data_IF_983743957482
#
_entry.id   IF_983743957482
#
_cell.length_a   1.000
_cell.length_b   1.000
_cell.length_c   1.000
_cell.angle_alpha   90.00
_cell.angle_beta   90.00
_cell.angle_gamma   90.00
#
_symmetry.space_group_name_H-M   'P 1'
#
loop_
_entity.id
_entity.type
_entity.pdbx_description
1 polymer ?
#
# COMPACT_ATOMS: atom_id res chain seq x y z
N UNK A 1 51.21 37.01 -34.24
CA UNK A 1 49.44 37.05 -34.16
C UNK A 1 48.38 35.82 -34.89
N UNK A 2 48.58 35.98 -36.14
CA UNK A 2 47.78 34.15 -36.36
C UNK A 2 48.46 32.86 -35.61
N UNK A 3 48.97 32.99 -35.20
CA UNK A 3 49.42 31.06 -34.03
C UNK A 3 49.14 31.16 -32.80
N UNK A 4 48.73 32.38 -32.71
CA UNK A 4 48.61 32.74 -30.87
C UNK A 4 47.12 32.47 -30.82
N UNK A 5 46.25 33.39 -32.22
CA UNK A 5 44.89 33.44 -32.52
C UNK A 5 44.89 31.70 -32.25
N UNK A 6 45.57 30.91 -33.11
CA UNK A 6 44.76 29.46 -33.16
C UNK A 6 45.13 28.65 -32.26
N UNK A 7 45.97 29.29 -31.29
CA UNK A 7 46.25 28.47 -29.71
C UNK A 7 45.26 29.08 -28.75
N UNK A 8 44.39 30.01 -28.57
CA UNK A 8 43.56 30.51 -27.93
C UNK A 8 42.41 30.01 -28.53
N UNK A 9 42.10 29.89 -29.63
CA UNK A 9 41.29 28.72 -30.22
C UNK A 9 40.95 27.33 -29.68
N UNK A 10 41.80 27.04 -29.69
CA UNK A 10 42.46 25.38 -29.78
C UNK A 10 42.26 25.50 -28.27
N UNK A 11 42.30 26.32 -27.35
CA UNK A 11 42.41 26.23 -26.11
C UNK A 11 41.10 26.32 -25.37
N UNK A 12 39.99 27.12 -26.15
CA UNK A 12 39.19 27.75 -26.04
C UNK A 12 37.82 26.38 -26.08
N UNK A 13 38.11 25.57 -27.31
CA UNK A 13 37.35 24.41 -27.90
C UNK A 13 37.81 23.50 -27.35
N UNK A 14 38.95 23.20 -26.33
CA UNK A 14 39.14 21.86 -25.52
C UNK A 14 38.70 22.29 -23.97
N UNK A 15 38.76 23.08 -23.67
CA UNK A 15 37.73 23.71 -22.40
C UNK A 15 36.06 23.70 -22.76
N UNK A 16 35.74 23.93 -23.71
CA UNK A 16 34.11 23.54 -24.28
C UNK A 16 34.12 21.86 -24.69
N UNK A 17 34.62 21.65 -24.91
CA UNK A 17 34.61 19.97 -24.87
C UNK A 17 35.08 19.44 -23.59
N UNK A 18 35.40 19.86 -22.49
CA UNK A 18 36.29 19.62 -20.80
C UNK A 18 34.70 19.68 -20.72
N UNK A 19 33.58 20.87 -20.88
CA UNK A 19 32.27 21.14 -19.76
C UNK A 19 31.36 20.54 -20.22
N UNK A 20 31.22 19.37 -21.52
CA UNK A 20 30.25 18.57 -22.08
C UNK A 20 30.29 17.07 -22.08
N UNK A 21 30.77 16.89 -20.52
CA UNK A 21 30.21 15.12 -20.47
C UNK A 21 30.39 14.78 -18.97
N UNK A 22 29.56 16.02 -18.19
CA UNK A 22 28.69 14.82 -17.06
C UNK A 22 28.11 14.02 -17.68
N UNK A 23 29.20 12.77 -17.52
CA UNK A 23 28.57 11.40 -17.63
C UNK A 23 27.26 11.25 -16.39
N UNK A 24 26.09 10.84 -17.20
CA UNK A 24 25.04 10.87 -16.67
C UNK A 24 25.11 9.26 -16.07
N UNK A 25 25.57 9.63 -14.39
CA UNK A 25 25.32 9.11 -13.57
C UNK A 25 24.59 7.59 -13.11
N UNK A 26 25.12 6.52 -13.90
CA UNK A 26 24.41 5.60 -13.70
C UNK A 26 23.46 5.67 -12.21
N UNK A 27 22.05 5.13 -12.45
CA UNK A 27 21.41 5.33 -11.22
C UNK A 27 20.12 4.07 -11.41
N UNK A 28 19.85 3.60 -10.24
CA UNK A 28 18.54 2.44 -10.72
C UNK A 28 18.07 2.49 -9.01
N UNK A 29 16.63 2.30 -8.96
CA UNK A 29 15.93 2.11 -7.96
C UNK A 29 15.32 0.66 -7.93
N UNK A 30 15.61 -0.26 -6.89
CA UNK A 30 15.59 -1.10 -6.91
C UNK A 30 13.57 -1.45 -6.18
N UNK A 31 12.40 -1.95 -6.81
CA UNK A 31 11.76 -2.25 -5.92
C UNK A 31 11.15 -3.82 -5.98
N UNK A 32 11.05 -3.94 -4.18
CA UNK A 32 10.59 -5.17 -3.63
C UNK A 32 9.35 -5.40 -3.53
N UNK A 33 8.24 -5.99 -4.20
CA UNK A 33 6.76 -6.34 -3.91
C UNK A 33 6.53 -7.51 -3.33
N UNK A 34 5.10 -7.76 -3.34
CA UNK A 34 4.74 -9.27 -3.57
C UNK A 34 4.60 -9.96 -4.71
N UNK A 35 3.81 -11.02 -4.97
CA UNK A 35 3.74 -11.72 -6.11
C UNK A 35 1.79 -11.41 -6.48
N UNK A 36 1.36 -10.75 -7.54
CA UNK A 36 0.21 -10.67 -8.16
C UNK A 36 -1.02 -11.36 -7.49
N UNK A 37 -0.23 -12.86 -6.01
CA UNK A 37 -1.40 -13.46 -5.78
C UNK A 37 -1.67 -12.88 -3.93
N UNK A 38 -0.52 -11.99 -3.56
CA UNK A 38 -0.29 -11.24 -2.92
C UNK A 38 -0.92 -9.56 -3.03
N UNK A 39 -0.40 -9.07 -3.70
CA UNK A 39 -1.10 -7.77 -4.23
C UNK A 39 -0.39 -7.11 -5.22
N UNK A 40 -1.46 -7.56 -6.56
CA UNK A 40 -1.49 -7.17 -8.02
C UNK A 40 -1.15 -5.42 -8.15
N UNK A 41 -1.92 -4.59 -7.60
CA UNK A 41 -1.62 -3.43 -7.04
C UNK A 41 -0.30 -2.91 -7.49
N UNK A 42 0.51 -3.37 -6.11
CA UNK A 42 2.08 -2.85 -6.19
C UNK A 42 3.00 -3.88 -7.00
N UNK A 43 2.74 -4.92 -7.81
CA UNK A 43 3.40 -5.43 -9.03
C UNK A 43 2.95 -4.24 -10.46
N UNK A 44 1.81 -4.21 -10.28
CA UNK A 44 1.54 -2.86 -11.66
C UNK A 44 2.07 -1.21 -11.56
N UNK A 45 2.07 -1.40 -10.31
CA UNK A 45 2.90 0.37 -9.42
C UNK A 45 4.47 0.36 -10.15
N UNK A 46 4.94 -1.20 -9.97
CA UNK A 46 6.29 -1.42 -10.24
C UNK A 46 6.33 -1.11 -11.98
N UNK A 47 5.60 -2.05 -12.38
CA UNK A 47 5.52 -2.30 -13.57
C UNK A 47 5.62 -0.83 -14.29
N UNK A 48 4.29 0.39 -13.94
CA UNK A 48 4.60 1.74 -14.04
C UNK A 48 5.85 2.75 -13.33
N UNK A 49 6.50 2.37 -12.81
CA UNK A 49 7.54 2.97 -12.57
C UNK A 49 8.99 2.47 -13.50
N UNK A 50 8.84 1.40 -14.06
CA UNK A 50 9.66 0.35 -15.01
C UNK A 50 9.11 1.57 -16.51
N UNK A 51 8.01 1.89 -16.57
CA UNK A 51 7.40 2.40 -18.19
C UNK A 51 7.72 4.07 -18.07
N UNK A 52 7.78 4.63 -16.71
CA UNK A 52 7.96 6.17 -16.35
C UNK A 52 9.56 5.99 -16.28
N UNK A 53 10.17 5.36 -16.27
CA UNK A 53 12.06 5.59 -15.87
C UNK A 53 12.83 4.74 -16.82
N UNK A 54 11.98 3.89 -17.29
CA UNK A 54 12.75 2.66 -18.02
C UNK A 54 13.45 1.37 -17.46
N UNK A 55 13.50 1.01 -18.26
CA UNK A 55 14.09 -0.71 -17.57
C UNK A 55 15.46 -0.54 -17.22
N UNK A 56 16.45 0.32 -17.71
CA UNK A 56 17.50 0.06 -17.78
C UNK A 56 17.72 1.02 -15.78
N UNK A 57 17.05 1.71 -15.70
CA UNK A 57 16.71 2.31 -14.12
C UNK A 57 15.83 1.74 -13.21
N UNK A 58 14.81 0.69 -13.49
CA UNK A 58 14.08 0.47 -12.64
C UNK A 58 14.45 -1.36 -12.40
N UNK A 59 14.93 -1.69 -11.09
CA UNK A 59 14.89 -3.14 -10.88
C UNK A 59 13.80 -3.52 -10.06
N UNK A 60 12.99 -4.86 -10.36
CA UNK A 60 11.56 -5.00 -9.67
C UNK A 60 11.80 -6.44 -9.42
N UNK A 61 11.76 -7.18 -8.23
CA UNK A 61 11.66 -8.00 -7.77
C UNK A 61 10.40 -8.58 -7.25
N UNK A 62 10.14 -9.71 -6.29
CA UNK A 62 9.44 -10.06 -5.93
C UNK A 62 9.75 -11.07 -4.83
N UNK A 63 9.18 -10.56 -3.37
CA UNK A 63 9.16 -11.41 -2.00
C UNK A 63 8.24 -13.26 -2.22
N UNK A 64 8.64 -13.92 -1.54
CA UNK A 64 8.07 -15.56 -1.73
C UNK A 64 6.78 -15.26 -0.94
N UNK A 65 5.03 -15.52 -1.73
CA UNK A 65 3.97 -16.01 -0.83
C UNK A 65 3.99 -16.75 0.42
N UNK A 66 4.89 -16.62 0.75
CA UNK A 66 4.99 -17.86 1.92
C UNK A 66 6.21 -16.83 2.67
N UNK A 67 6.23 -15.65 3.17
CA UNK A 67 7.15 -15.05 3.27
C UNK A 67 7.36 -14.96 4.94
N UNK A 68 5.93 -15.17 5.88
CA UNK A 68 6.07 -15.30 7.33
C UNK A 68 7.16 -16.37 7.58
N UNK A 69 7.60 -17.92 6.55
CA UNK A 69 8.00 -18.88 6.86
C UNK A 69 9.46 -18.74 5.90
N UNK A 70 9.60 -17.69 4.92
CA UNK A 70 10.94 -17.74 4.54
C UNK A 70 11.14 -16.10 4.18
N UNK A 71 10.92 -15.92 5.48
CA UNK A 71 11.94 -14.40 5.69
C UNK A 71 13.66 -14.33 5.66
N UNK A 72 14.60 -15.47 5.18
CA UNK A 72 15.67 -15.47 5.01
C UNK A 72 15.95 -15.43 3.34
N UNK A 73 14.83 -15.92 2.83
CA UNK A 73 14.43 -15.71 1.02
C UNK A 73 14.62 -13.75 0.96
N UNK A 74 13.52 -13.20 1.57
CA UNK A 74 12.98 -11.77 1.53
C UNK A 74 14.48 -11.08 1.56
N UNK A 75 15.06 -11.26 2.97
CA UNK A 75 16.35 -10.68 2.88
C UNK A 75 17.32 -11.26 2.72
N UNK A 76 17.28 -11.84 1.70
CA UNK A 76 18.39 -12.19 0.69
C UNK A 76 18.57 -11.63 -0.63
N UNK A 77 17.13 -11.00 -1.18
CA UNK A 77 17.05 -10.36 -2.05
C UNK A 77 17.14 -9.01 -1.99
N UNK A 78 16.72 -8.68 -0.53
CA UNK A 78 17.12 -6.71 -0.24
C UNK A 78 18.47 -7.19 -0.20
N UNK A 79 19.33 -7.78 -0.16
CA UNK A 79 20.75 -7.49 0.05
C UNK A 79 20.97 -7.76 -1.20
N UNK A 80 20.91 -8.66 -1.77
CA UNK A 80 20.94 -8.49 -3.84
C UNK A 80 20.92 -7.12 -4.37
N UNK A 81 20.16 -6.63 -3.64
CA UNK A 81 20.13 -5.49 -4.43
C UNK A 81 21.03 -4.38 -4.34
N UNK A 82 22.18 -4.30 -3.19
CA UNK A 82 23.10 -3.82 -2.60
C UNK A 82 24.38 -3.91 -3.37
N UNK A 83 24.36 -5.02 -4.08
CA UNK A 83 25.37 -5.92 -4.68
C UNK A 83 25.32 -5.02 -6.37
N UNK A 84 24.22 -4.37 -6.47
CA UNK A 84 24.97 -3.51 -7.88
C UNK A 84 24.96 -1.98 -7.63
N UNK A 85 26.04 -1.70 -7.95
CA UNK A 85 26.78 -0.07 -7.71
C UNK A 85 26.02 0.73 -7.87
N UNK A 86 24.99 0.91 -8.98
CA UNK A 86 24.16 1.63 -9.71
C UNK A 86 22.89 2.22 -8.58
N UNK A 87 22.61 1.10 -7.66
CA UNK A 87 21.09 1.03 -6.94
C UNK A 87 21.70 2.12 -6.03
N UNK A 88 20.92 3.32 -5.78
CA UNK A 88 20.69 4.70 -5.03
C UNK A 88 19.61 4.40 -4.14
N UNK A 89 18.50 3.72 -4.36
CA UNK A 89 17.23 3.52 -3.37
C UNK A 89 16.92 2.70 -3.96
N UNK A 90 16.03 1.39 -2.21
CA UNK A 90 15.45 0.92 -2.29
C UNK A 90 14.04 0.88 -1.70
N UNK A 91 12.89 0.57 -2.48
CA UNK A 91 11.73 0.66 -2.04
C UNK A 91 10.82 -0.78 -1.98
N UNK A 92 10.74 -0.94 -0.77
CA UNK A 92 9.56 -2.46 -0.52
C UNK A 92 8.38 -2.03 -0.42
N UNK A 93 7.37 -2.54 -0.76
CA UNK A 93 6.05 -2.42 -0.78
C UNK A 93 5.02 -3.63 -0.67
N UNK A 94 4.71 -4.38 -0.25
CA UNK A 94 4.86 -4.54 1.35
C UNK A 94 5.73 -4.94 1.99
N UNK A 95 6.27 -4.28 3.24
CA UNK A 95 7.39 -3.69 3.64
C UNK A 95 7.01 -5.57 5.05
N UNK A 96 7.16 -6.83 4.36
CA UNK A 96 6.84 -7.91 5.37
C UNK A 96 8.20 -7.79 6.35
N UNK A 97 7.83 -8.61 7.17
CA UNK A 97 8.86 -9.49 7.87
C UNK A 97 9.91 -9.88 7.36
N UNK A 98 11.55 -9.56 8.20
CA UNK A 98 13.01 -9.57 7.20
C UNK A 98 12.93 -7.96 6.81
N UNK A 99 12.15 -6.99 6.45
CA UNK A 99 12.44 -5.93 5.82
C UNK A 99 13.68 -4.68 6.87
N UNK A 100 13.53 -4.70 7.69
CA UNK A 100 14.33 -4.15 9.23
C UNK A 100 15.82 -4.71 8.55
N UNK A 101 15.79 -6.54 9.01
CA UNK A 101 17.26 -7.43 8.88
C UNK A 101 17.50 -6.77 7.53
N UNK A 102 17.01 -6.76 6.15
CA UNK A 102 17.39 -6.48 4.86
C UNK A 102 18.10 -5.36 4.95
N UNK A 103 17.44 -3.94 5.37
CA UNK A 103 17.70 -2.96 5.32
C UNK A 103 19.02 -2.47 5.89
N UNK A 104 18.89 -3.26 7.22
CA UNK A 104 20.46 -2.95 8.19
C UNK A 104 21.37 -3.29 7.34
N UNK A 105 21.36 -4.75 7.14
CA UNK A 105 22.43 -5.30 5.85
C UNK A 105 22.45 -4.37 5.00
N UNK A 106 22.08 -3.64 3.68
CA UNK A 106 22.09 -2.91 2.80
C UNK A 106 22.37 -2.11 3.71
N UNK A 107 22.42 -1.03 4.62
CA UNK A 107 23.11 0.20 5.35
C UNK A 107 24.65 -0.23 6.02
N UNK A 108 24.73 -1.21 5.98
CA UNK A 108 26.12 -1.88 6.71
C UNK A 108 27.12 -1.77 5.30
N UNK A 109 26.42 -2.57 4.33
CA UNK A 109 27.05 -2.23 2.77
C UNK A 109 27.30 -1.12 2.01
N UNK A 110 26.20 -0.52 2.06
CA UNK A 110 25.91 0.77 1.16
C UNK A 110 25.04 1.45 2.30
N UNK A 111 26.03 3.00 2.97
CA UNK A 111 25.11 3.81 3.69
C UNK A 111 24.57 5.08 3.07
N UNK A 112 24.47 4.80 1.56
CA UNK A 112 24.52 5.76 0.95
C UNK A 112 23.33 5.41 -0.27
N UNK A 113 22.58 4.34 -0.09
CA UNK A 113 21.23 3.98 -0.46
C UNK A 113 20.05 4.95 0.28
N UNK A 114 19.37 5.31 -0.33
CA UNK A 114 17.58 5.38 0.54
C UNK A 114 16.72 4.14 0.70
N UNK A 115 16.47 3.95 2.10
CA UNK A 115 15.61 3.20 2.04
C UNK A 115 14.18 3.52 2.57
N UNK A 116 13.38 3.18 1.62
CA UNK A 116 11.47 3.63 1.91
C UNK A 116 11.11 1.84 2.18
N UNK A 117 10.47 2.13 3.30
CA UNK A 117 9.34 1.05 3.49
C UNK A 117 7.90 1.49 3.69
N UNK A 118 7.03 0.68 2.65
CA UNK A 118 5.85 1.03 2.17
C UNK A 118 4.74 0.37 2.83
N UNK A 119 4.07 0.26 3.82
CA UNK A 119 2.95 -0.62 4.13
C UNK A 119 4.00 -1.50 4.98
N UNK A 120 4.36 -1.51 6.16
CA UNK A 120 5.35 -2.12 6.65
C UNK A 120 4.62 -3.23 7.96
N UNK A 121 4.87 -4.25 7.92
CA UNK A 121 4.29 -5.44 9.29
C UNK A 121 5.06 -5.53 10.24
N UNK A 122 6.03 -4.82 9.98
CA UNK A 122 7.15 -4.90 11.43
C UNK A 122 6.52 -3.86 12.47
N UNK A 123 7.01 -3.84 13.57
CA UNK A 123 6.29 -2.83 14.06
C UNK A 123 6.73 -1.32 14.28
N UNK A 124 6.59 -0.13 14.26
CA UNK A 124 6.77 1.19 13.95
C UNK A 124 8.01 1.57 14.20
N UNK A 125 8.38 1.42 15.63
CA UNK A 125 9.78 1.21 16.48
C UNK A 125 10.85 0.58 15.62
N UNK A 126 10.60 -0.71 15.11
CA UNK A 126 11.50 -1.58 14.49
C UNK A 126 11.99 -1.33 13.28
N UNK A 127 10.64 -0.72 12.15
CA UNK A 127 10.97 -0.25 10.99
C UNK A 127 11.92 1.01 11.01
N UNK A 128 10.93 2.17 11.50
CA UNK A 128 11.77 3.05 11.62
C UNK A 128 13.24 3.50 12.04
N UNK A 129 13.64 2.53 12.64
CA UNK A 129 14.97 2.68 13.02
C UNK A 129 15.89 2.16 12.29
N UNK A 130 15.54 1.34 10.91
CA UNK A 130 15.76 0.83 9.41
C UNK A 130 15.79 1.84 8.21
N UNK A 131 14.43 1.79 7.84
CA UNK A 131 14.30 3.00 6.50
C UNK A 131 14.82 3.98 7.01
N UNK A 132 15.14 5.28 6.17
CA UNK A 132 15.04 6.26 6.01
C UNK A 132 13.38 7.06 6.04
N UNK A 133 12.72 6.55 5.40
CA UNK A 133 11.18 6.96 5.06
C UNK A 133 10.07 5.48 5.17
N UNK A 134 9.23 5.37 5.92
CA UNK A 134 8.17 4.90 6.35
C UNK A 134 6.53 5.73 5.42
N UNK A 135 6.32 4.92 4.60
CA UNK A 135 4.91 5.63 4.27
C UNK A 135 3.84 4.31 4.06
N UNK A 136 2.33 4.86 5.01
CA UNK A 136 1.43 3.44 5.34
C UNK A 136 0.32 3.82 5.19
N UNK A 137 -0.31 3.36 5.23
CA UNK A 137 -2.00 3.60 5.01
C UNK A 137 -2.73 3.86 6.72
N UNK A 138 -3.09 5.03 7.11
CA UNK A 138 -3.54 5.01 8.50
C UNK A 138 -4.44 4.02 9.30
N UNK A 139 -4.14 3.40 9.51
CA UNK A 139 -4.81 1.97 9.39
C UNK A 139 -5.36 2.00 11.37
N UNK A 140 -5.05 2.76 12.01
CA UNK A 140 -5.63 3.31 13.06
C UNK A 140 -6.90 4.67 12.64
N UNK A 141 -6.70 4.88 11.79
CA UNK A 141 -7.73 6.27 11.36
C UNK A 141 -8.31 5.58 10.95
N UNK A 142 -8.45 4.51 9.77
CA UNK A 142 -9.59 3.73 9.34
C UNK A 142 -10.16 3.09 10.39
N UNK A 143 -10.20 3.10 11.51
CA UNK A 143 -10.81 1.94 12.78
C UNK A 143 -12.27 3.03 12.72
N UNK A 144 -12.06 4.78 12.71
CA UNK A 144 -12.64 5.70 12.88
C UNK A 144 -13.72 5.89 11.77
N UNK A 145 -13.16 6.05 10.42
CA UNK A 145 -13.73 5.80 9.01
C UNK A 145 -14.62 5.03 8.56
N UNK A 146 -14.09 3.83 8.80
CA UNK A 146 -15.11 2.83 8.66
C UNK A 146 -16.02 2.32 9.14
N UNK A 147 -16.20 2.67 10.93
CA UNK A 147 -17.24 2.34 11.63
C UNK A 147 -18.58 3.96 11.68
N UNK A 148 -17.77 5.37 11.36
CA UNK A 148 -18.53 6.08 10.93
C UNK A 148 -19.09 5.57 9.69
N UNK A 149 -18.73 5.30 8.41
CA UNK A 149 -19.21 5.16 7.75
C UNK A 149 -20.84 3.81 7.40
N UNK A 150 -20.07 2.88 8.74
CA UNK A 150 -21.03 1.20 8.60
C UNK A 150 -22.19 2.31 9.38
N UNK A 151 -22.10 3.54 10.54
CA UNK A 151 -23.04 4.20 11.48
C UNK A 151 -24.25 4.93 10.20
N UNK A 152 -23.29 5.57 9.45
CA UNK A 152 -24.21 6.19 8.27
C UNK A 152 -25.22 5.36 7.26
N UNK A 153 -24.76 4.53 7.34
CA UNK A 153 -25.71 3.57 6.57
C UNK A 153 -27.03 2.73 7.31
N UNK A 154 -26.39 2.91 8.88
CA UNK A 154 -27.75 2.25 9.80
C UNK A 154 -27.33 0.88 10.15
N UNK A 155 -25.91 0.36 10.16
CA UNK A 155 -25.18 -0.79 10.66
C UNK A 155 -25.84 -1.13 11.64
N UNK A 156 -26.23 -2.16 11.73
CA UNK A 156 -26.41 -2.67 13.22
C UNK A 156 -25.52 -3.51 13.86
N UNK A 157 -24.69 -4.15 12.79
CA UNK A 157 -23.70 -5.53 13.61
C UNK A 157 -22.14 -5.29 12.90
N UNK A 158 -21.06 -5.15 12.83
CA UNK A 158 -19.92 -5.44 12.69
C UNK A 158 -19.37 -6.64 12.72
N UNK A 159 -19.07 -7.27 11.55
CA UNK A 159 -18.17 -8.60 11.70
C UNK A 159 -16.48 -8.21 11.19
N UNK A 160 -15.54 -8.42 12.05
CA UNK A 160 -14.40 -8.14 11.95
C UNK A 160 -13.19 -9.57 11.54
N UNK A 161 -13.16 -9.93 10.20
CA UNK A 161 -12.25 -10.91 10.11
C UNK A 161 -11.13 -10.66 10.06
N UNK A 162 -10.21 -11.38 11.26
CA UNK A 162 -8.57 -11.35 11.64
C UNK A 162 -8.21 -12.76 11.97
N UNK A 163 -7.46 -12.56 11.96
CA UNK A 163 -6.28 -13.93 12.79
C UNK A 163 -4.91 -13.69 13.65
N UNK A 164 -4.93 -14.17 14.80
CA UNK A 164 -3.63 -14.18 15.65
C UNK A 164 -2.35 -12.92 15.26
N UNK A 165 -1.56 -13.28 14.56
CA UNK A 165 -0.40 -13.15 13.56
C UNK A 165 -0.64 -11.59 12.97
N UNK A 166 -2.00 -11.13 12.29
CA UNK A 166 -2.44 -9.74 12.26
C UNK A 166 -2.50 -8.85 13.47
N UNK A 167 -3.35 -9.94 14.62
CA UNK A 167 -4.32 -9.09 15.29
C UNK A 167 -2.59 -8.46 17.03
N UNK A 168 -1.52 -9.50 16.36
CA UNK A 168 -0.25 -8.97 17.21
C UNK A 168 0.47 -7.69 16.50
N UNK A 169 0.20 -7.21 15.67
CA UNK A 169 0.67 -5.71 14.92
C UNK A 169 0.15 -4.30 15.99
N UNK A 170 1.01 -3.54 16.53
CA UNK A 170 0.57 -2.81 16.95
C UNK A 170 -0.06 -1.57 15.96
N UNK A 171 -0.25 -1.67 14.73
CA UNK A 171 -1.51 -0.50 14.07
C UNK A 171 -2.38 -1.73 13.73
N UNK A 172 -2.54 -2.91 13.60
CA UNK A 172 -3.83 -3.49 13.65
C UNK A 172 -4.59 -3.59 15.22
N UNK A 173 -3.82 -3.85 15.88
CA UNK A 173 -4.39 -3.92 17.56
C UNK A 173 -4.90 -2.38 17.54
N UNK A 174 -4.44 -1.28 17.32
CA UNK A 174 -4.72 -0.18 17.44
C UNK A 174 -6.44 -0.06 16.97
N UNK A 175 -6.16 -0.23 15.40
CA UNK A 175 -7.58 0.00 14.35
C UNK A 175 -8.48 -0.96 15.13
N UNK A 176 -7.91 -2.43 15.97
CA UNK A 176 -9.09 -3.34 16.40
C UNK A 176 -9.97 -2.58 17.64
N UNK A 177 -8.74 -1.86 18.47
CA UNK A 177 -9.65 -1.36 19.31
C UNK A 177 -10.45 0.23 19.34
N UNK A 178 -10.03 0.93 18.29
CA UNK A 178 -10.76 1.87 17.81
C UNK A 178 -12.54 1.33 16.94
N UNK A 179 -12.49 -0.09 16.26
CA UNK A 179 -13.70 -0.52 16.34
C UNK A 179 -14.50 -0.64 17.26
N UNK A 180 -14.17 -1.75 18.26
CA UNK A 180 -14.67 -2.08 19.32
C UNK A 180 -15.21 -0.88 20.16
N UNK A 181 -14.31 0.49 20.48
CA UNK A 181 -14.67 1.59 21.22
C UNK A 181 -15.76 2.39 20.37
N UNK A 182 -15.48 2.69 18.95
CA UNK A 182 -16.43 3.51 18.17
C UNK A 182 -17.81 2.73 18.09
N UNK A 183 -17.74 1.28 17.79
CA UNK A 183 -19.02 0.50 17.54
C UNK A 183 -20.20 0.44 19.05
N UNK A 184 -19.29 0.61 20.48
CA UNK A 184 -19.97 0.71 21.92
C UNK A 184 -20.58 2.18 21.95
N UNK A 185 -19.65 2.92 21.19
CA UNK A 185 -19.89 4.72 21.85
C UNK A 185 -21.73 4.58 20.61
N UNK A 186 -21.13 4.34 19.38
CA UNK A 186 -22.80 4.06 18.36
C UNK A 186 -23.45 3.57 18.16
N UNK A 187 -23.77 2.37 18.94
CA UNK A 187 -24.42 1.08 19.30
C UNK A 187 -24.49 0.44 18.32
N UNK A 188 -23.67 -0.17 17.99
CA UNK A 188 -23.32 -1.00 16.75
C UNK A 188 -22.65 -2.17 17.21
N UNK A 189 -22.83 -3.73 17.16
CA UNK A 189 -23.18 -4.68 17.87
C UNK A 189 -21.24 -5.32 16.89
N UNK A 190 -20.15 -5.14 17.94
CA UNK A 190 -19.07 -5.76 17.27
C UNK A 190 -18.91 -7.45 17.14
N UNK A 191 -18.22 -8.01 16.44
CA UNK A 191 -18.39 -9.10 16.31
C UNK A 191 -16.61 -9.38 15.76
N UNK A 192 -15.83 -10.18 16.67
CA UNK A 192 -14.99 -11.00 16.03
C UNK A 192 -14.84 -12.21 15.93
N UNK A 193 -14.27 -12.48 14.25
CA UNK A 193 -14.54 -13.39 14.01
C UNK A 193 -12.96 -14.15 13.65
N UNK A 194 -12.61 -15.05 14.25
CA UNK A 194 -11.09 -15.65 13.45
C UNK A 194 -11.03 -16.44 11.83
N UNK A 195 -10.22 -15.80 11.32
CA UNK A 195 -10.33 -16.92 10.42
C UNK A 195 -8.76 -17.50 10.15
N UNK A 196 -8.74 -18.33 9.21
CA UNK A 196 -7.30 -18.82 9.37
C UNK A 196 -6.57 -18.06 8.70
N UNK A 197 -5.43 -17.89 9.05
CA UNK A 197 -4.31 -17.29 8.39
C UNK A 197 -3.81 -17.73 7.39
N UNK A 198 -4.04 -16.63 6.19
CA UNK A 198 -3.28 -16.99 4.55
C UNK A 198 -2.14 -17.71 4.36
N UNK A 199 -1.01 -17.59 5.60
CA UNK A 199 0.73 -17.67 5.17
C UNK A 199 0.34 -18.91 6.37
N UNK A 200 -0.38 -19.23 7.04
CA UNK A 200 -0.79 -20.95 7.54
C UNK A 200 -0.70 -22.19 6.62
N UNK A 201 -0.83 -22.95 7.68
CA UNK A 201 -1.38 -24.92 7.08
C UNK A 201 -2.38 -25.03 5.87
N UNK A 202 -3.61 -23.78 5.97
CA UNK A 202 -4.54 -23.89 5.42
C UNK A 202 -4.01 -23.00 3.93
N UNK A 203 -3.42 -22.01 4.30
CA UNK A 203 -3.00 -21.01 3.22
C UNK A 203 -3.91 -19.94 2.75
N UNK A 204 -3.79 -19.55 1.54
CA UNK A 204 -4.82 -18.41 1.04
C UNK A 204 -6.28 -19.16 0.65
N UNK A 205 -5.80 -20.58 0.04
CA UNK A 205 -7.08 -20.82 -0.07
C UNK A 205 -8.39 -21.49 0.79
N UNK A 206 -7.72 -21.66 1.96
CA UNK A 206 -8.52 -22.14 3.21
C UNK A 206 -8.61 -20.95 3.47
N UNK A 207 -8.14 -19.50 3.98
CA UNK A 207 -8.55 -18.49 4.58
C UNK A 207 -9.83 -17.79 3.45
N UNK A 208 -9.76 -18.37 2.06
CA UNK A 208 -11.17 -17.75 1.09
C UNK A 208 -12.59 -18.52 1.38
N UNK A 209 -11.52 -19.88 1.61
CA UNK A 209 -13.10 -20.90 1.21
C UNK A 209 -13.47 -20.27 2.91
N UNK A 210 -13.15 -20.52 4.23
CA UNK A 210 -13.54 -19.81 5.26
C UNK A 210 -14.90 -18.54 4.99
N UNK A 211 -13.92 -17.34 4.41
CA UNK A 211 -14.82 -16.54 4.06
C UNK A 211 -16.13 -16.99 3.10
N UNK A 212 -16.12 -17.40 2.44
CA UNK A 212 -17.11 -18.02 1.50
C UNK A 212 -18.32 -19.09 2.12
N UNK A 213 -17.75 -19.43 3.19
CA UNK A 213 -18.78 -20.32 4.39
C UNK A 213 -19.19 -19.21 5.47
N UNK A 214 -18.13 -18.36 6.27
CA UNK A 214 -19.21 -17.72 7.26
C UNK A 214 -19.70 -16.62 7.07
N UNK A 215 -19.62 -16.02 6.06
CA UNK A 215 -20.74 -14.95 5.86
C UNK A 215 -22.02 -15.11 5.97
N UNK A 216 -22.24 -16.08 4.63
CA UNK A 216 -23.86 -16.32 4.88
C UNK A 216 -24.47 -16.94 6.32
N UNK A 217 -23.54 -18.02 6.81
CA UNK A 217 -23.77 -17.98 8.35
C UNK A 217 -24.11 -16.92 9.10
N UNK A 218 -23.25 -15.34 9.30
CA UNK A 218 -22.94 -14.75 10.05
C UNK A 218 -24.80 -13.80 9.56
N UNK A 219 -25.28 -14.07 8.34
CA UNK A 219 -26.18 -13.32 7.43
C UNK A 219 -27.37 -14.07 8.10
N UNK A 220 -27.45 -15.66 8.43
CA UNK A 220 -28.19 -16.43 9.28
C UNK A 220 -28.36 -16.13 10.76
N UNK A 221 -27.20 -15.74 11.30
CA UNK A 221 -27.04 -15.59 12.73
C UNK A 221 -27.83 -14.06 12.83
N UNK A 222 -27.55 -13.19 12.26
CA UNK A 222 -28.06 -11.63 12.49
C UNK A 222 -29.09 -11.45 11.75
N UNK A 223 -30.55 -12.81 11.14
CA UNK A 223 -31.03 -12.06 10.49
C UNK A 223 -31.95 -11.12 10.34
N UNK A 224 -32.34 -10.28 9.24
CA UNK A 224 -33.12 -8.91 9.55
C UNK A 224 -32.22 -7.82 9.63
N UNK A 225 -31.29 -7.71 10.34
CA UNK A 225 -30.44 -6.82 10.72
C UNK A 225 -29.26 -6.63 9.25
N UNK A 226 -29.30 -4.91 9.43
CA UNK A 226 -27.44 -4.51 8.69
C UNK A 226 -26.62 -4.62 8.98
N UNK A 227 -25.81 -5.87 8.22
CA UNK A 227 -24.57 -6.60 8.90
C UNK A 227 -23.36 -5.78 8.06
N UNK A 228 -22.13 -5.30 8.77
CA UNK A 228 -20.88 -5.08 7.84
C UNK A 228 -19.82 -6.03 7.91
N UNK A 229 -19.32 -5.93 6.72
CA UNK A 229 -18.38 -6.94 7.33
C UNK A 229 -16.68 -6.60 6.96
N UNK A 230 -16.04 -6.63 7.59
CA UNK A 230 -14.37 -6.22 7.31
C UNK A 230 -13.36 -7.55 7.30
N UNK A 231 -12.35 -7.65 6.67
CA UNK A 231 -11.24 -8.73 6.72
C UNK A 231 -10.15 -7.36 6.88
N UNK A 232 -9.01 -7.94 7.99
CA UNK A 232 -7.89 -7.38 8.22
C UNK A 232 -6.73 -7.98 6.99
N UNK A 233 -7.10 -9.02 5.68
CA UNK A 233 -6.03 -9.16 4.68
C UNK A 233 -6.42 -9.36 3.31
N UNK A 234 -5.12 -8.70 2.52
CA UNK A 234 -5.64 -8.72 1.32
C UNK A 234 -6.35 -9.91 0.16
N UNK A 235 -5.82 -11.16 0.76
CA UNK A 235 -6.23 -12.06 0.02
C UNK A 235 -7.96 -12.85 0.14
N UNK A 236 -8.52 -11.92 1.23
CA UNK A 236 -10.03 -12.16 2.00
C UNK A 236 -10.65 -11.59 1.13
N UNK A 237 -10.17 -10.27 0.82
CA UNK A 237 -11.22 -9.33 0.08
C UNK A 237 -11.90 -9.64 -1.06
N UNK A 238 -11.58 -10.71 -2.20
CA UNK A 238 -12.55 -11.01 -3.23
C UNK A 238 -13.44 -11.86 -2.99
N UNK A 239 -13.48 -12.64 -1.99
CA UNK A 239 -14.19 -13.80 -1.27
C UNK A 239 -15.10 -12.81 -0.41
N UNK A 240 -14.68 -11.78 0.58
CA UNK A 240 -15.68 -11.30 0.76
C UNK A 240 -16.82 -10.32 0.46
N UNK A 241 -15.85 -9.26 -0.68
CA UNK A 241 -16.52 -8.80 -1.57
C UNK A 241 -18.06 -9.85 -1.87
N UNK A 242 -18.04 -10.54 -2.57
CA UNK A 242 -18.22 -12.07 -3.53
C UNK A 242 -19.69 -12.37 -2.72
N UNK A 243 -19.25 -12.79 -1.62
CA UNK A 243 -20.27 -13.35 -0.29
C UNK A 243 -21.21 -12.27 -0.20
N UNK A 244 -20.67 -10.69 0.15
CA UNK A 244 -21.54 -10.16 0.13
C UNK A 244 -22.42 -9.25 -0.88
N UNK A 245 -22.08 -9.45 -2.01
CA UNK A 245 -23.05 -9.24 -2.98
C UNK A 245 -24.07 -9.56 -3.03
N UNK A 246 -24.68 -10.72 -2.76
CA UNK A 246 -25.76 -11.80 -2.64
C UNK A 246 -26.71 -11.48 -1.41
N UNK A 247 -26.09 -10.63 -0.63
CA UNK A 247 -26.85 -10.60 0.46
C UNK A 247 -27.47 -9.58 1.45
N UNK A 248 -28.44 -8.87 0.79
CA UNK A 248 -29.34 -7.41 0.66
C UNK A 248 -29.17 -6.51 1.58
N UNK A 249 -28.81 -7.19 3.10
CA UNK A 249 -28.31 -6.82 4.05
C UNK A 249 -26.91 -6.26 4.50
N UNK A 250 -26.14 -7.04 3.49
CA UNK A 250 -24.29 -7.05 4.13
C UNK A 250 -23.77 -5.64 3.69
N UNK A 251 -23.01 -5.10 3.85
CA UNK A 251 -22.50 -3.81 3.54
C UNK A 251 -21.01 -4.36 4.11
N UNK A 252 -20.08 -3.39 2.59
CA UNK A 252 -18.55 -3.63 2.80
C UNK A 252 -18.10 -2.30 2.36
N UNK A 253 -17.91 -1.70 3.83
CA UNK A 253 -17.07 -0.52 4.07
C UNK A 253 -15.86 0.11 3.02
N UNK A 254 -15.34 -1.14 3.43
CA UNK A 254 -13.79 -0.57 2.32
C UNK A 254 -12.80 -1.96 2.35
N UNK A 255 -12.11 -2.11 1.24
CA UNK A 255 -11.09 -3.28 1.57
C UNK A 255 -9.64 -2.59 2.86
N UNK A 256 -9.05 -3.68 2.95
CA UNK A 256 -8.03 -3.93 4.12
C UNK A 256 -6.98 -2.72 3.50
N UNK A 257 -5.86 -2.83 2.20
CA UNK A 257 -5.87 -1.58 1.66
C UNK A 257 -6.58 -1.26 0.72
N UNK A 258 -7.41 0.43 1.10
CA UNK A 258 -8.53 0.61 0.25
C UNK A 258 -7.80 0.98 -1.04
N UNK A 259 -9.07 0.51 -2.13
CA UNK A 259 -8.00 0.93 -3.57
C UNK A 259 -9.82 0.12 -4.35
N UNK A 260 -9.94 1.05 -5.92
CA UNK A 260 -11.06 0.86 -6.33
C UNK A 260 -10.52 -0.65 -7.35
N UNK A 261 -9.01 -0.63 -7.25
CA UNK A 261 -8.87 -2.36 -7.94
C UNK A 261 -8.59 -3.25 -6.77
N UNK A 262 -9.02 -2.91 -5.77
CA UNK A 262 -8.68 -4.24 -4.64
C UNK A 262 -9.92 -5.04 -4.57
N UNK A 263 -9.36 -5.88 -5.09
CA UNK A 263 -10.64 -7.37 -5.56
C UNK A 263 -11.76 -6.83 -6.15
N UNK A 264 -12.01 -5.88 -6.51
CA UNK A 264 -13.30 -5.05 -6.83
C UNK A 264 -13.44 -5.62 -8.09
N UNK A 265 -12.45 -5.74 -9.21
CA UNK A 265 -12.24 -6.10 -10.83
C UNK A 265 -12.78 -7.71 -10.71
N UNK A 266 -12.21 -8.33 -9.81
CA UNK A 266 -12.63 -10.07 -9.98
C UNK A 266 -13.73 -10.49 -9.00
N UNK A 267 -14.26 -10.03 -7.92
CA UNK A 267 -15.59 -9.86 -7.49
C UNK A 267 -16.71 -9.64 -7.97
N UNK A 268 -16.79 -8.88 -9.14
CA UNK A 268 -17.54 -7.40 -9.98
C UNK A 268 -17.64 -8.38 -11.11
N UNK A 269 -16.51 -8.84 -11.37
CA UNK A 269 -16.50 -9.63 -12.94
C UNK A 269 -16.19 -8.61 -13.96
N UNK A 270 -15.49 -7.66 -13.71
CA UNK A 270 -14.68 -6.67 -14.42
C UNK A 270 -13.28 -6.93 -14.83
N UNK A 271 -13.43 -7.90 -15.49
CA UNK A 271 -11.97 -8.68 -15.87
C UNK A 271 -11.23 -7.53 -17.26
N UNK A 272 -11.88 -6.35 -17.42
CA UNK A 272 -11.56 -5.25 -18.83
C UNK A 272 -10.90 -4.07 -17.74
N UNK A 273 -11.38 -4.32 -16.36
CA UNK A 273 -10.79 -3.02 -15.97
C UNK A 273 -9.28 -3.43 -15.37
N UNK A 274 -8.65 -2.28 -16.15
CA UNK A 274 -6.85 -2.03 -15.66
C UNK A 274 -6.57 -2.10 -14.62
N UNK A 275 -6.16 -2.73 -13.60
CA UNK A 275 -5.33 -1.86 -12.71
C UNK A 275 -3.92 -1.11 -12.86
N UNK A 276 -4.58 -0.01 -12.03
CA UNK A 276 -3.58 1.28 -12.30
C UNK A 276 -3.95 2.00 -13.51
N UNK A 277 -4.88 2.01 -13.99
CA UNK A 277 -5.73 2.46 -15.01
C UNK A 277 -6.46 4.13 -14.37
N UNK A 278 -7.66 4.49 -15.36
CA UNK A 278 -7.86 5.78 -15.14
C UNK A 278 -9.13 5.03 -13.87
N UNK A 279 -8.65 6.07 -12.30
CA UNK A 279 -9.17 5.82 -11.07
C UNK A 279 -10.86 6.01 -10.88
N UNK A 280 -10.89 6.88 -11.93
CA UNK A 280 -12.38 8.19 -12.17
C UNK A 280 -13.49 7.21 -13.13
N UNK A 281 -12.78 6.26 -13.80
CA UNK A 281 -13.42 5.19 -14.93
C UNK A 281 -13.72 4.22 -14.12
N UNK A 282 -12.60 3.57 -13.32
CA UNK A 282 -12.62 2.45 -12.58
C UNK A 282 -14.08 2.89 -11.88
N UNK A 283 -14.28 3.33 -10.85
CA UNK A 283 -15.18 4.04 -9.75
C UNK A 283 -16.59 4.08 -10.62
N UNK A 284 -16.56 4.52 -11.58
CA UNK A 284 -17.89 4.48 -12.37
C UNK A 284 -18.37 2.95 -13.24
N UNK A 285 -17.70 2.00 -13.43
CA UNK A 285 -17.53 0.87 -14.01
C UNK A 285 -17.86 0.14 -12.64
N UNK A 286 -17.12 -0.09 -11.47
CA UNK A 286 -17.64 -0.34 -10.85
C UNK A 286 -19.15 -0.05 -9.98
N UNK A 287 -19.47 1.25 -9.72
CA UNK A 287 -20.71 2.31 -9.73
C UNK A 287 -21.58 0.88 -10.72
N UNK A 288 -21.89 1.43 -11.57
CA UNK A 288 -22.52 0.59 -13.12
C UNK A 288 -22.52 -0.97 -12.52
N UNK A 289 -21.36 -1.54 -12.21
CA UNK A 289 -21.58 -3.15 -11.95
C UNK A 289 -22.70 -3.29 -10.94
N UNK A 290 -22.30 -2.75 -9.29
CA UNK A 290 -23.21 -2.69 -8.14
C UNK A 290 -24.15 -2.46 -8.06
N UNK A 291 -25.15 -1.33 -9.52
CA UNK A 291 -26.34 -1.27 -9.15
C UNK A 291 -26.99 -2.50 -10.12
N UNK A 292 -26.17 -3.43 -11.00
CA UNK A 292 -27.32 -4.38 -11.47
C UNK A 292 -27.46 -5.60 -10.08
N UNK A 293 -26.59 -5.05 -8.89
CA UNK A 293 -27.22 -6.13 -7.43
C UNK A 293 -27.94 -5.22 -6.47
N UNK A 294 -28.27 -3.71 -6.84
CA UNK A 294 -28.81 -2.89 -6.12
C UNK A 294 -27.69 -2.93 -4.87
N UNK A 295 -26.43 -2.28 -5.01
CA UNK A 295 -25.68 -2.60 -3.75
C UNK A 295 -24.75 -1.20 -3.74
N UNK A 296 -25.25 -0.47 -4.47
CA UNK A 296 -24.52 0.96 -4.82
C UNK A 296 -24.16 1.88 -3.47
N UNK A 297 -25.06 1.78 -2.71
CA UNK A 297 -24.97 2.32 -1.06
C UNK A 297 -24.65 0.86 -0.34
N UNK A 298 -23.77 -0.12 -0.47
CA UNK A 298 -23.42 -0.89 0.43
C UNK A 298 -21.87 -1.37 0.36
N UNK A 299 -21.57 -0.87 -0.73
CA UNK A 299 -20.12 -0.93 -0.70
C UNK A 299 -19.60 0.55 -0.67
N UNK A 300 -17.91 0.54 -0.14
CA UNK A 300 -17.45 2.15 -0.29
C UNK A 300 -15.71 0.86 -0.78
N UNK A 301 -14.87 2.38 -1.11
CA UNK A 301 -13.80 2.05 -0.86
C UNK A 301 -12.76 3.85 -0.94
N UNK A 302 -11.62 3.32 -0.91
CA UNK A 302 -10.78 4.78 -1.33
C UNK A 302 -10.61 5.08 -2.41
N UNK A 303 -10.63 6.96 -3.09
CA UNK A 303 -10.95 7.37 -4.68
C UNK A 303 -9.64 6.53 -5.63
N UNK A 304 -8.44 6.51 -4.73
CA UNK A 304 -7.20 5.59 -5.01
C UNK A 304 -6.48 4.99 -4.67
N UNK A 305 -6.13 4.37 -5.14
CA UNK A 305 -5.17 2.87 -4.93
C UNK A 305 -3.98 3.35 -3.77
N UNK A 306 -4.11 3.30 -2.66
CA UNK A 306 -3.22 3.75 -1.86
C UNK A 306 -1.99 3.18 -1.84
N UNK A 307 -1.32 1.96 -1.82
CA UNK A 307 -0.21 1.33 -2.03
C UNK A 307 0.35 1.33 -3.34
N UNK A 308 -0.58 1.83 -4.64
CA UNK A 308 0.12 2.36 -5.50
C UNK A 308 0.90 3.59 -5.56
N UNK A 309 -0.10 4.40 -5.07
CA UNK A 309 0.69 5.92 -4.69
C UNK A 309 1.42 5.80 -3.51
N UNK A 310 1.44 5.04 -2.83
CA UNK A 310 2.89 4.91 -1.67
C UNK A 310 4.41 4.45 -2.68
N UNK A 311 4.38 3.72 -3.95
CA UNK A 311 5.27 3.08 -4.46
C UNK A 311 5.19 4.57 -5.65
N UNK A 312 4.53 4.73 -6.39
CA UNK A 312 4.90 6.23 -6.80
C UNK A 312 5.28 7.34 -6.16
N UNK A 313 5.04 7.62 -5.14
CA UNK A 313 5.52 8.51 -3.97
C UNK A 313 6.87 8.27 -3.97
N UNK A 314 7.30 6.93 -3.24
CA UNK A 314 8.25 6.50 -3.23
C UNK A 314 9.55 6.28 -4.54
N UNK A 315 9.17 6.34 -5.69
CA UNK A 315 9.90 6.71 -6.91
C UNK A 315 10.28 7.63 -7.54
N UNK A 316 9.04 8.73 -7.47
CA UNK A 316 9.83 10.06 -7.38
C UNK A 316 10.38 10.40 -6.56
N UNK A 317 9.94 10.22 -4.93
CA UNK A 317 11.23 10.97 -3.79
C UNK A 317 12.90 10.15 -3.99
N UNK A 318 12.51 8.92 -4.61
CA UNK A 318 13.70 8.34 -4.94
C UNK A 318 14.26 9.44 -6.02
N UNK A 319 14.29 9.45 -6.94
CA UNK A 319 14.26 10.07 -8.33
C UNK A 319 15.13 11.37 -7.76
N UNK A 320 14.24 12.50 -6.85
CA UNK A 320 14.48 13.45 -6.12
C UNK A 320 15.88 12.88 -5.61
N UNK A 321 16.12 12.45 -4.54
CA UNK A 321 17.47 12.29 -3.48
C UNK A 321 18.42 12.16 -4.89
N UNK A 322 17.91 11.01 -5.53
CA UNK A 322 19.60 10.70 -6.33
C UNK A 322 19.89 11.99 -6.93
N UNK A 323 18.73 12.94 -7.59
CA UNK A 323 19.26 14.29 -8.62
C UNK A 323 19.74 15.46 -7.23
N UNK A 324 19.83 15.21 -5.81
CA UNK A 324 20.28 16.12 -5.03
C UNK A 324 19.29 16.83 -4.51
N UNK A 325 18.05 16.81 -4.66
CA UNK A 325 17.05 17.80 -4.54
C UNK A 325 16.53 17.45 -3.63
N UNK A 326 16.50 16.82 -2.30
CA UNK A 326 16.20 16.36 -1.01
C UNK A 326 17.22 15.50 -0.50
N UNK A 327 16.99 15.42 1.17
CA UNK A 327 17.69 14.50 1.98
C UNK A 327 16.91 12.88 2.10
N UNK A 328 17.71 12.56 3.12
CA UNK A 328 16.68 11.49 3.48
C UNK A 328 15.68 11.53 3.69
N UNK A 329 15.42 12.08 4.31
CA UNK A 329 13.74 12.38 4.94
C UNK A 329 13.29 13.95 4.71
N UNK A 330 12.17 14.58 3.60
CA UNK A 330 11.87 15.30 3.92
C UNK A 330 10.55 15.53 3.37
N UNK A 331 10.26 16.03 4.53
CA UNK A 331 7.81 15.64 4.75
C UNK A 331 7.29 16.87 3.65
N UNK A 332 8.21 18.13 4.01
CA UNK A 332 7.29 18.83 2.48
C UNK A 332 7.55 18.40 1.04
N UNK A 333 8.46 17.82 0.92
CA UNK A 333 8.64 16.58 -0.21
C UNK A 333 7.92 15.60 -0.38
N UNK A 334 7.58 15.16 0.56
CA UNK A 334 6.25 13.74 0.19
C UNK A 334 5.38 14.29 0.50
N UNK A 335 4.72 15.17 1.05
CA UNK A 335 3.67 15.58 1.24
C UNK A 335 2.92 16.43 -0.32
N UNK A 336 4.19 17.10 -0.97
CA UNK A 336 3.87 17.74 -1.93
C UNK A 336 3.76 16.58 -3.31
N UNK A 337 4.38 15.71 -3.19
CA UNK A 337 4.31 14.04 -4.17
C UNK A 337 2.78 13.59 -3.40
N UNK A 338 2.22 13.61 -2.81
CA UNK A 338 1.24 12.75 -2.09
C UNK A 338 -0.34 13.39 -2.81
N UNK A 339 -0.07 15.24 -2.60
CA UNK A 339 -1.27 16.13 -3.23
C UNK A 339 -1.19 15.69 -4.79
N UNK A 340 -0.37 15.51 -5.12
CA UNK A 340 -0.91 14.88 -6.90
C UNK A 340 -1.17 13.25 -7.11
N UNK A 341 -0.44 12.44 -6.30
CA UNK A 341 -0.50 10.65 -6.60
C UNK A 341 -2.29 10.07 -5.64
N UNK A 342 -2.58 10.85 -5.10
CA UNK A 342 -3.35 10.90 -4.14
C UNK A 342 -4.29 11.97 -3.51
N UNK A 343 -5.31 12.82 -4.40
CA UNK A 343 -5.40 14.01 -4.08
C UNK A 343 -6.48 13.81 -2.92
N UNK A 344 -6.32 14.88 -2.21
CA UNK A 344 -7.25 14.91 -0.50
C UNK A 344 -6.66 13.92 0.32
N UNK A 345 -5.58 13.50 0.41
CA UNK A 345 -4.96 12.50 1.48
C UNK A 345 -4.89 13.88 2.19
N UNK A 346 -4.71 12.98 3.82
CA UNK A 346 -4.18 13.79 5.26
C UNK A 346 -3.07 12.86 5.06
N UNK A 347 -1.85 13.24 5.38
CA UNK A 347 -0.97 13.07 6.28
C UNK A 347 -0.50 13.42 7.47
N UNK A 348 -0.26 12.47 8.01
CA UNK A 348 0.43 12.79 9.58
C UNK A 348 1.55 12.18 9.96
N UNK A 349 2.22 12.21 10.86
CA UNK A 349 2.99 11.63 11.35
C UNK A 349 3.07 10.55 12.95
N UNK A 350 2.97 9.11 11.88
CA UNK A 350 2.42 8.29 13.30
C UNK A 350 2.76 8.57 14.89
N UNK A 351 2.43 8.18 15.56
CA UNK A 351 2.34 8.42 17.41
C UNK A 351 1.92 7.30 17.91
N UNK A 352 2.56 6.18 18.30
CA UNK A 352 2.37 5.43 18.43
C UNK A 352 1.73 5.48 20.18
N UNK A 353 0.97 3.96 20.81
CA UNK A 353 0.46 3.84 21.65
C UNK A 353 1.08 4.44 23.19
N UNK A 354 2.64 4.87 23.41
CA UNK A 354 2.65 5.55 24.33
C UNK A 354 3.55 7.07 24.23
N UNK A 355 2.90 7.55 22.92
CA UNK A 355 3.14 8.85 22.83
C UNK A 355 4.21 9.52 22.14
N UNK A 356 5.00 8.50 21.39
CA UNK A 356 6.11 8.49 20.74
C UNK A 356 5.60 8.90 19.22
N UNK A 357 6.12 10.21 18.83
CA UNK A 357 5.97 10.72 17.07
C UNK A 357 7.48 10.04 16.61
N UNK A 358 7.01 9.31 15.01
CA UNK A 358 8.15 9.21 14.46
C UNK A 358 8.31 9.98 13.41
N UNK A 359 9.56 10.73 12.95
CA UNK A 359 9.48 12.02 12.16
C UNK A 359 9.73 11.04 10.90
N UNK A 360 9.94 9.93 10.64
CA UNK A 360 10.09 9.32 9.37
C UNK A 360 8.72 8.54 9.15
N UNK A 361 8.07 8.02 9.97
CA UNK A 361 7.11 7.59 9.54
C UNK A 361 5.63 8.68 9.25
N UNK A 362 5.11 7.98 7.90
CA UNK A 362 3.78 9.24 7.76
C UNK A 362 2.63 7.77 7.50
N UNK A 363 1.95 8.82 7.93
CA UNK A 363 0.30 7.55 7.81
C UNK A 363 -0.50 8.60 6.60
N UNK A 364 -1.22 7.97 5.63
CA UNK A 364 -1.80 8.61 5.04
C UNK A 364 -3.35 8.11 5.05
N UNK A 365 -4.28 8.93 5.00
CA UNK A 365 -5.39 8.34 5.44
C UNK A 365 -6.54 9.69 3.78
N UNK A 366 -7.38 9.16 3.05
CA UNK A 366 -8.17 9.08 2.76
C UNK A 366 -9.61 8.84 2.88
N UNK A 367 -10.83 9.79 2.12
CA UNK A 367 -12.33 9.60 2.45
C UNK A 367 -12.64 8.45 1.76
N UNK A 368 -13.78 8.10 2.44
CA UNK A 368 -14.59 6.88 1.70
C UNK A 368 -15.30 7.31 0.77
N UNK A 369 -15.51 6.23 -0.20
CA UNK A 369 -16.07 6.71 -1.64
C UNK A 369 -17.32 6.20 -1.39
N UNK A 370 -18.84 7.56 -1.72
CA UNK A 370 -19.90 7.10 -2.32
C UNK A 370 -20.44 6.61 -3.39
N UNK A 371 -20.69 5.70 -3.77
CA UNK A 371 -20.49 5.03 -5.32
C UNK A 371 -22.16 5.63 -6.01
N UNK A 372 -22.94 6.30 -4.82
CA UNK A 372 -23.96 6.55 -5.81
C UNK A 372 -23.23 8.30 -6.40
N UNK A 373 -22.01 8.80 -6.36
CA UNK A 373 -22.04 10.02 -7.11
C UNK A 373 -21.28 9.80 -8.27
N UNK A 374 -21.36 8.14 -8.95
CA UNK A 374 -20.27 7.77 -9.77
C UNK A 374 -21.40 6.91 -10.83
N UNK A 375 -22.73 6.86 -10.29
CA UNK A 375 -23.85 6.53 -11.44
C UNK A 375 -23.66 7.24 -12.45
#
# INVERSE_FOLDING_TARGET
MKKILCLALALVLCLALACGAVAEENWKIAILTGTTSQGEEEVRAAERAIATYGADHIIHDTYPDAFASETETTISKLVAFASDPDVKAVVMCQAVPGAKAGFDKIREMRPDILLVAGVPQEDPNVITAAADIVLYSDEPGQGDTIIETCANWGVEVFVHYSFPRHLAMETIAARKALFESNCEALGIQYVEATAPDPTGDAGTAGAQQFILEDVPLKMEEFAGKKVAFFSTNCSMQEPLQTAILTQPNAYYPQPCCPSPYHAFPAALGLESLQVGGDDADALKQIAAKLAEYDAVGRYSTWPTPVNMAIIDVACQYAKAYIDGEVGNNDAAKIASLFEVAAPGAVLANYTDANGTTYDNYYTILLGAVDFNDYK
#
